data_IF_758247111959
#
_entry.id   IF_758247111959
#
_cell.length_a   1.000
_cell.length_b   1.000
_cell.length_c   1.000
_cell.angle_alpha   90.00
_cell.angle_beta   90.00
_cell.angle_gamma   90.00
#
_symmetry.space_group_name_H-M   'P 1'
#
loop_
_entity.id
_entity.type
_entity.pdbx_description
1 polymer ?
#
# COMPACT_ATOMS: atom_id res chain seq x y z
N UNK A 1 27.87 17.18 17.24
CA UNK A 1 28.47 17.56 15.66
C UNK A 1 27.39 17.39 15.12
N UNK A 2 27.63 17.93 13.81
CA UNK A 2 26.88 18.16 12.68
C UNK A 2 26.41 17.26 11.77
N UNK A 3 25.71 16.96 11.50
CA UNK A 3 25.33 16.10 10.05
C UNK A 3 24.34 16.76 8.75
N UNK A 4 25.62 16.89 7.54
CA UNK A 4 25.46 17.39 6.22
C UNK A 4 26.11 17.09 5.09
N UNK A 5 25.87 17.14 4.13
CA UNK A 5 24.52 16.72 3.49
C UNK A 5 25.11 15.79 2.13
N UNK A 6 23.89 15.15 1.43
CA UNK A 6 22.21 15.94 0.76
C UNK A 6 21.67 15.74 -0.24
N UNK A 7 21.35 16.46 -1.23
CA UNK A 7 20.49 16.06 -2.42
C UNK A 7 20.62 14.66 -3.43
N UNK A 8 18.99 13.87 -3.28
CA UNK A 8 18.34 13.91 -4.50
C UNK A 8 17.16 14.25 -4.98
N UNK A 9 16.45 14.72 -6.05
CA UNK A 9 15.10 14.77 -6.27
C UNK A 9 14.30 13.59 -6.56
N UNK A 10 13.53 13.07 -5.90
CA UNK A 10 12.74 12.24 -6.24
C UNK A 10 12.66 10.80 -5.01
N UNK A 11 11.62 10.86 -4.68
CA UNK A 11 11.04 9.60 -3.53
C UNK A 11 12.21 9.55 -2.10
N UNK A 12 13.74 10.21 -2.19
CA UNK A 12 14.46 9.88 -1.56
C UNK A 12 14.83 10.15 -0.09
N UNK A 13 13.16 10.24 0.66
CA UNK A 13 13.59 10.45 1.95
C UNK A 13 12.85 10.11 2.74
N UNK A 14 12.05 8.85 2.36
CA UNK A 14 10.98 7.87 3.68
C UNK A 14 11.94 6.57 3.48
N UNK A 15 11.78 6.24 4.93
CA UNK A 15 12.20 5.33 5.04
C UNK A 15 12.50 3.60 4.31
N UNK A 16 11.25 3.59 3.92
CA UNK A 16 11.10 2.04 2.71
C UNK A 16 11.47 2.68 1.27
N UNK A 17 11.92 4.27 1.15
CA UNK A 17 12.17 4.38 -0.37
C UNK A 17 12.67 3.24 -1.05
N UNK A 18 12.16 2.89 -2.31
CA UNK A 18 12.47 1.81 -3.27
C UNK A 18 12.32 1.03 -3.21
N UNK A 19 12.00 0.44 -2.33
CA UNK A 19 11.20 -1.04 -1.49
C UNK A 19 10.09 -1.60 -2.71
N UNK A 20 10.08 -2.45 -2.87
CA UNK A 20 8.99 -2.98 -3.40
C UNK A 20 8.23 -4.38 -2.82
N UNK A 21 7.34 -4.55 -2.93
CA UNK A 21 5.97 -4.85 -2.06
C UNK A 21 5.04 -5.53 -3.05
N UNK A 22 4.57 -7.05 -3.25
CA UNK A 22 3.58 -7.83 -3.41
C UNK A 22 2.59 -8.62 -1.97
N UNK A 23 1.23 -7.49 -2.50
CA UNK A 23 0.30 -7.84 -1.21
C UNK A 23 -0.91 -8.80 -1.63
N UNK A 24 -0.31 -9.62 -1.35
CA UNK A 24 -1.85 -10.88 -1.72
C UNK A 24 -2.90 -11.02 -0.71
N UNK A 25 -2.77 -10.15 0.54
CA UNK A 25 -3.52 -10.36 1.55
C UNK A 25 -5.18 -9.44 1.43
N UNK A 26 -6.05 -9.65 1.93
CA UNK A 26 -7.07 -9.21 2.03
C UNK A 26 -7.61 -8.92 3.22
N UNK A 27 -9.14 -8.27 3.41
CA UNK A 27 -9.62 -7.93 4.21
C UNK A 27 -8.90 -6.48 5.40
N UNK A 28 -8.29 -6.45 6.28
CA UNK A 28 -8.12 -5.47 7.25
C UNK A 28 -6.60 -5.74 7.88
N UNK A 29 -6.21 -6.99 8.34
CA UNK A 29 -5.08 -7.09 8.81
C UNK A 29 -4.00 -7.15 8.35
N UNK A 30 -4.17 -7.72 7.18
CA UNK A 30 -2.80 -7.56 6.07
C UNK A 30 -2.71 -6.60 5.40
N UNK A 31 -3.83 -6.01 4.97
CA UNK A 31 -3.99 -4.56 4.05
C UNK A 31 -3.29 -3.26 5.01
N UNK A 32 -3.43 -3.84 6.34
CA UNK A 32 -2.99 -2.81 7.28
C UNK A 32 -1.37 -2.70 7.51
N UNK A 33 -0.73 -3.99 7.36
CA UNK A 33 0.83 -3.81 7.13
C UNK A 33 0.78 -3.13 5.73
N UNK A 34 0.59 -4.04 4.73
CA UNK A 34 0.76 -2.91 3.39
C UNK A 34 0.60 -1.50 3.42
N UNK A 35 -0.42 -1.28 4.36
CA UNK A 35 -0.57 0.47 3.56
C UNK A 35 0.68 1.49 5.03
N UNK A 36 0.72 0.60 5.99
CA UNK A 36 2.12 0.96 6.87
C UNK A 36 3.25 1.10 5.93
N UNK A 37 3.61 -0.11 5.27
CA UNK A 37 5.04 0.16 4.22
C UNK A 37 4.66 1.06 2.99
N UNK A 38 3.93 1.25 2.71
CA UNK A 38 3.15 2.60 1.45
C UNK A 38 3.50 3.76 2.21
N UNK A 39 3.13 4.16 3.35
CA UNK A 39 2.86 5.05 4.31
C UNK A 39 4.08 5.41 4.44
N UNK A 40 5.15 4.68 4.48
CA UNK A 40 6.48 4.55 4.69
C UNK A 40 7.63 4.59 3.29
N UNK A 41 6.85 5.15 2.31
CA UNK A 41 7.49 4.71 0.62
C UNK A 41 7.91 4.01 0.30
N UNK A 42 7.42 2.89 0.48
CA UNK A 42 7.60 1.22 -0.04
C UNK A 42 6.82 1.53 -1.51
N UNK A 43 6.86 0.93 -2.58
CA UNK A 43 5.70 0.65 -3.72
C UNK A 43 5.21 -0.80 -3.33
N UNK A 44 4.11 -0.18 -2.92
CA UNK A 44 3.04 -1.43 -2.62
C UNK A 44 2.54 -2.06 -3.75
N UNK A 45 2.50 -3.07 -4.59
CA UNK A 45 1.19 -3.57 -5.50
C UNK A 45 0.53 -4.52 -5.19
N UNK A 46 -0.83 -4.14 -4.78
CA UNK A 46 -1.88 -5.31 -4.13
C UNK A 46 -1.95 -6.10 -5.26
N UNK A 47 -1.90 -7.71 -5.11
CA UNK A 47 -3.31 -8.26 -5.74
C UNK A 47 -3.96 -8.42 -5.80
N UNK A 48 -5.22 -8.58 -6.98
CA UNK A 48 -6.61 -8.87 -6.40
C UNK A 48 -6.99 -9.87 -7.39
N UNK A 49 -8.27 -10.41 -7.16
CA UNK A 49 -8.89 -11.45 -8.22
C UNK A 49 -9.54 -10.75 -8.99
N UNK A 50 -9.78 -10.84 -10.43
CA UNK A 50 -10.53 -10.55 -11.31
C UNK A 50 -11.72 -9.15 -10.70
N UNK A 51 -12.04 -9.95 -10.16
CA UNK A 51 -13.13 -9.03 -9.46
C UNK A 51 -12.62 -8.02 -8.70
N UNK A 52 -11.92 -7.66 -8.35
CA UNK A 52 -11.44 -6.76 -7.07
C UNK A 52 -11.70 -7.52 -5.64
N UNK A 53 -11.00 -7.22 -4.85
CA UNK A 53 -11.27 -7.37 -3.38
C UNK A 53 -12.24 -6.79 -2.78
N UNK A 54 -12.81 -7.67 -2.04
CA UNK A 54 -14.14 -8.03 -1.49
C UNK A 54 -15.03 -6.74 -0.40
N UNK A 55 -13.84 -6.02 -0.04
CA UNK A 55 -14.12 -5.11 0.95
C UNK A 55 -14.46 -3.53 -0.10
N UNK A 56 -14.09 -4.02 -1.13
CA UNK A 56 -14.32 -2.52 -2.12
C UNK A 56 -16.11 -2.21 -2.19
N UNK A 57 -17.04 -3.26 -2.16
CA UNK A 57 -18.01 -3.27 -1.76
C UNK A 57 -18.87 -3.29 -1.01
N UNK A 58 -18.63 -3.58 0.69
CA UNK A 58 -18.57 -3.40 1.47
C UNK A 58 -19.83 -2.30 1.84
N UNK A 59 -21.01 -2.27 2.73
CA UNK A 59 -21.70 -1.10 2.82
C UNK A 59 -21.85 -0.55 4.61
N UNK A 60 -22.88 0.35 4.59
CA UNK A 60 -22.89 0.56 6.29
C UNK A 60 -21.42 1.06 6.98
N UNK A 61 -21.28 0.48 7.91
CA UNK A 61 -20.03 0.69 8.53
C UNK A 61 -18.69 -0.04 8.00
N UNK A 62 -18.73 -0.87 7.14
CA UNK A 62 -17.69 -1.33 6.33
C UNK A 62 -17.71 -0.59 4.75
N UNK A 63 -18.18 0.19 4.44
CA UNK A 63 -18.16 1.06 3.53
C UNK A 63 -16.56 1.93 3.10
N UNK A 64 -16.06 2.41 3.85
CA UNK A 64 -14.75 3.21 3.95
C UNK A 64 -13.64 1.62 3.86
N UNK A 65 -13.43 0.76 4.09
CA UNK A 65 -12.43 -0.38 4.36
C UNK A 65 -11.45 -0.47 3.20
N UNK A 66 -11.79 -0.58 1.91
CA UNK A 66 -11.05 -0.66 0.78
C UNK A 66 -10.03 0.74 0.92
N UNK A 67 -10.96 2.16 0.78
CA UNK A 67 -9.94 3.20 1.07
C UNK A 67 -8.83 3.19 2.38
N UNK A 68 -9.70 3.10 3.18
CA UNK A 68 -8.79 3.22 4.21
C UNK A 68 -7.58 2.55 4.17
N UNK A 69 -7.69 1.21 3.70
CA UNK A 69 -6.37 0.25 4.25
C UNK A 69 -5.48 -0.14 2.86
N UNK A 70 -5.89 0.28 1.85
CA UNK A 70 -5.52 0.05 0.49
C UNK A 70 -4.92 1.71 -0.49
N UNK A 71 -4.94 3.14 0.56
CA UNK A 71 -4.64 4.01 -0.09
C UNK A 71 -3.60 4.13 -0.44
N UNK A 72 -2.26 5.01 -1.19
CA UNK A 72 -0.64 4.37 -1.72
C UNK A 72 -0.62 3.25 -2.06
N UNK A 73 -1.29 2.45 -2.20
CA UNK A 73 -1.14 1.44 -3.14
C UNK A 73 -1.55 1.45 -4.70
N UNK A 74 -0.32 0.27 -5.59
CA UNK A 74 -0.86 0.18 -6.97
C UNK A 74 -1.87 -1.45 -6.98
N UNK A 75 -3.02 -1.33 -7.77
CA UNK A 75 -3.34 -2.75 -7.59
C UNK A 75 -2.98 -3.22 -9.23
N UNK A 76 -2.97 -4.66 -9.41
CA UNK A 76 -3.17 -5.50 -10.03
C UNK A 76 -4.20 -6.70 -9.96
N UNK A 77 -5.24 -6.55 -10.76
CA UNK A 77 -5.95 -7.87 -11.06
C UNK A 77 -5.39 -9.04 -11.82
N UNK A 78 -5.06 -10.03 -11.26
CA UNK A 78 -5.50 -11.59 -11.59
C UNK A 78 -5.69 -12.86 -11.56
N UNK A 79 -5.89 -13.63 -12.49
CA UNK A 79 -6.23 -14.91 -12.30
C UNK A 79 -5.38 -16.08 -12.06
N UNK A 80 -4.71 -16.95 -11.13
CA UNK A 80 -3.50 -17.50 -10.27
C UNK A 80 -4.19 -19.62 -9.83
#
# INVERSE_FOLDING_TARGET
MAHTQGAAGGASGLPLAGLKVVEFTHMVMGPAVGLILADLGAEVVKIEPLAGDNTRRLQGAGAGYFAMYNRHKRSLCLDL
#
